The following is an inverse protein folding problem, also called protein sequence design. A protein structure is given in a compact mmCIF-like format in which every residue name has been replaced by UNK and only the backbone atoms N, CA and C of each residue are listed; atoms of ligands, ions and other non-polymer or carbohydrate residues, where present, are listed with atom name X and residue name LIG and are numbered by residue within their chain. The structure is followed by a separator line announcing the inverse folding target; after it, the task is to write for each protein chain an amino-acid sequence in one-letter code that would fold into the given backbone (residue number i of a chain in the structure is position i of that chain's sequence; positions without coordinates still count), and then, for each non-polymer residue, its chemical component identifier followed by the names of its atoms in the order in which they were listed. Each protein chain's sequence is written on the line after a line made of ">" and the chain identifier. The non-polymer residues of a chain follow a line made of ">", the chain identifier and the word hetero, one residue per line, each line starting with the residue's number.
data_IF_175671837171
#
_entry.id   IF_175671837171
#
_cell.length_a   1.000
_cell.length_b   1.000
_cell.length_c   1.000
_cell.angle_alpha   90.00
_cell.angle_beta   90.00
_cell.angle_gamma   90.00
#
_symmetry.space_group_name_H-M   'P 1'
#
loop_
_entity.id
_entity.type
_entity.pdbx_description
1 polymer ?
#
# COMPACT_ATOMS: atom_id res chain seq x y z
N UNK A 1 36.27 -27.40 18.80
CA UNK A 1 34.71 -27.69 18.94
C UNK A 1 34.33 -26.17 18.96
N UNK A 2 33.46 -26.00 18.41
CA UNK A 2 32.62 -24.50 18.18
C UNK A 2 32.25 -24.58 19.48
N UNK A 3 32.35 -23.13 20.11
CA UNK A 3 31.99 -22.78 21.46
C UNK A 3 30.47 -21.99 21.10
N UNK A 4 29.12 -22.39 21.76
CA UNK A 4 27.89 -21.81 21.51
C UNK A 4 28.07 -20.09 22.45
N UNK A 5 27.33 -19.17 21.38
CA UNK A 5 27.74 -18.14 21.51
C UNK A 5 27.48 -17.32 23.33
N UNK A 6 26.60 -18.63 23.43
CA UNK A 6 25.81 -18.18 25.11
C UNK A 6 26.17 -19.43 25.98
N UNK A 7 26.98 -18.99 26.55
CA UNK A 7 27.47 -19.84 28.07
C UNK A 7 25.41 -20.15 29.05
N UNK A 8 25.27 -21.20 28.84
CA UNK A 8 24.21 -21.35 30.05
C UNK A 8 24.34 -20.86 31.45
N UNK A 9 23.47 -20.39 31.93
CA UNK A 9 23.84 -19.99 33.91
C UNK A 9 24.17 -21.03 34.65
N UNK A 10 25.37 -21.03 34.93
CA UNK A 10 26.21 -22.00 36.04
C UNK A 10 25.50 -21.88 37.06
N UNK A 11 26.26 -22.42 37.66
CA UNK A 11 25.47 -22.37 39.48
C UNK A 11 26.54 -21.52 40.12
N UNK A 12 27.49 -20.53 39.61
CA UNK A 12 28.43 -19.52 39.86
C UNK A 12 27.74 -18.05 39.06
N UNK A 13 26.48 -17.90 39.07
CA UNK A 13 25.65 -16.85 38.32
C UNK A 13 25.75 -16.18 39.92
N UNK A 14 25.66 -14.88 39.52
CA UNK A 14 25.74 -13.81 40.96
C UNK A 14 24.46 -14.18 41.88
N UNK A 15 23.38 -14.29 41.21
CA UNK A 15 21.97 -14.15 41.39
C UNK A 15 21.23 -15.64 41.01
N UNK A 16 19.86 -16.33 41.93
CA UNK A 16 19.14 -17.35 41.90
C UNK A 16 18.60 -17.29 40.26
N UNK A 17 18.99 -18.34 38.88
CA UNK A 17 17.70 -17.57 38.05
C UNK A 17 16.61 -19.10 38.29
N UNK A 18 15.77 -18.92 38.42
CA UNK A 18 14.40 -19.50 38.39
C UNK A 18 14.28 -20.92 36.91
N UNK A 19 14.05 -22.16 37.35
CA UNK A 19 14.08 -22.81 36.32
C UNK A 19 13.24 -22.48 35.05
N UNK A 20 12.06 -21.93 35.03
CA UNK A 20 11.80 -21.40 34.09
C UNK A 20 12.59 -20.58 32.99
N UNK A 21 12.99 -19.48 33.80
CA UNK A 21 13.84 -18.53 32.70
C UNK A 21 14.78 -18.68 32.06
N UNK A 22 15.44 -19.92 33.21
CA UNK A 22 16.47 -20.92 32.39
C UNK A 22 16.37 -21.59 31.40
N UNK A 23 15.29 -22.20 31.23
CA UNK A 23 14.43 -22.67 29.62
C UNK A 23 14.14 -21.40 28.61
N UNK A 24 13.92 -20.64 29.07
CA UNK A 24 13.43 -19.58 28.09
C UNK A 24 14.47 -18.68 27.58
N UNK A 25 15.80 -18.37 28.37
CA UNK A 25 17.10 -17.94 27.73
C UNK A 25 17.58 -19.10 26.79
N UNK A 26 17.16 -20.36 26.72
CA UNK A 26 18.09 -21.13 25.66
C UNK A 26 17.31 -20.50 24.24
N UNK A 27 18.32 -19.67 23.36
CA UNK A 27 17.67 -19.95 21.89
C UNK A 27 16.88 -21.39 21.20
N UNK A 28 15.90 -21.29 20.76
CA UNK A 28 14.98 -22.58 20.08
C UNK A 28 16.37 -22.93 19.35
N UNK A 29 16.76 -22.10 18.55
CA UNK A 29 17.43 -22.55 17.16
C UNK A 29 18.79 -22.15 17.54
N UNK A 30 20.15 -23.21 17.49
CA UNK A 30 21.43 -23.18 17.53
C UNK A 30 21.89 -22.06 16.36
N UNK A 31 22.37 -21.22 16.42
CA UNK A 31 23.35 -20.45 15.44
C UNK A 31 24.51 -20.68 15.94
N UNK A 32 25.42 -21.29 14.93
CA UNK A 32 27.03 -21.92 14.60
C UNK A 32 27.12 -20.21 14.08
N UNK A 33 27.76 -19.53 15.27
CA UNK A 33 28.41 -18.09 14.93
C UNK A 33 30.02 -18.80 13.86
N UNK A 34 29.93 -18.50 12.94
CA UNK A 34 31.01 -18.86 11.62
C UNK A 34 32.46 -18.13 12.13
N UNK A 35 32.38 -17.07 12.21
CA UNK A 35 32.92 -15.89 12.31
C UNK A 35 33.08 -14.93 11.69
N UNK A 36 31.90 -15.13 10.23
CA UNK A 36 31.92 -13.92 9.55
C UNK A 36 31.06 -12.72 10.02
N UNK A 37 32.13 -11.81 10.16
CA UNK A 37 31.92 -10.44 10.80
C UNK A 37 30.57 -10.08 10.13
N UNK A 38 29.76 -8.87 11.10
CA UNK A 38 29.01 -7.74 11.20
C UNK A 38 28.90 -7.73 9.83
N UNK A 39 27.51 -7.82 9.71
CA UNK A 39 27.14 -7.86 8.08
C UNK A 39 27.38 -7.00 7.25
N UNK A 40 28.22 -7.57 6.12
CA UNK A 40 29.10 -6.43 5.15
C UNK A 40 27.57 -5.72 4.50
N UNK A 41 28.05 -4.24 5.08
CA UNK A 41 26.96 -2.99 4.75
C UNK A 41 28.33 -2.40 3.26
N UNK A 42 26.93 -1.88 2.17
CA UNK A 42 27.81 -1.12 1.28
C UNK A 42 27.96 0.27 1.48
N UNK A 43 28.77 0.89 0.87
CA UNK A 43 29.14 2.14 1.21
C UNK A 43 28.38 3.41 1.32
N UNK A 44 27.02 2.66 0.70
CA UNK A 44 25.45 3.58 1.07
C UNK A 44 25.34 3.15 2.66
N UNK A 45 25.54 2.47 3.13
CA UNK A 45 25.29 1.79 4.83
C UNK A 45 23.93 0.81 4.16
N UNK A 46 23.64 0.15 2.91
CA UNK A 46 22.65 -0.94 2.86
C UNK A 46 23.42 -2.45 2.87
N UNK A 47 22.74 -2.74 3.79
CA UNK A 47 23.47 -4.32 4.21
C UNK A 47 23.19 -5.22 2.85
N UNK A 48 24.41 -5.88 2.33
CA UNK A 48 24.78 -6.39 1.47
C UNK A 48 23.40 -7.65 1.23
N UNK A 49 22.86 -8.21 2.67
CA UNK A 49 22.25 -9.24 2.20
C UNK A 49 20.95 -8.55 2.14
N UNK A 50 20.33 -7.58 2.28
CA UNK A 50 19.09 -7.15 1.51
C UNK A 50 19.28 -6.71 0.46
N UNK A 51 20.55 -6.68 -0.33
CA UNK A 51 20.15 -6.09 -1.92
C UNK A 51 20.32 -7.88 -2.85
N UNK A 52 20.76 -8.82 -2.02
CA UNK A 52 20.52 -10.31 -2.45
C UNK A 52 19.29 -10.97 -1.84
N UNK A 53 18.37 -10.04 -0.85
CA UNK A 53 17.36 -10.86 -0.52
C UNK A 53 16.02 -10.98 -1.63
N UNK A 54 15.99 -12.75 -1.58
CA UNK A 54 14.76 -12.86 -2.23
C UNK A 54 13.30 -12.32 -1.54
N UNK A 55 12.98 -11.78 -2.18
CA UNK A 55 11.37 -10.87 -1.61
C UNK A 55 10.74 -12.40 -1.50
N UNK A 56 10.13 -12.37 -0.30
CA UNK A 56 9.14 -13.40 0.02
C UNK A 56 7.88 -13.31 -0.76
N UNK A 57 7.69 -14.72 -1.26
CA UNK A 57 5.92 -14.52 -1.76
C UNK A 57 5.45 -13.78 -1.26
N UNK A 58 4.98 -13.64 -0.39
CA UNK A 58 3.86 -12.35 0.54
C UNK A 58 4.19 -11.17 0.30
N UNK A 59 5.65 -10.44 -0.01
CA UNK A 59 5.53 -9.13 -0.29
C UNK A 59 5.69 -8.94 -2.10
N UNK A 60 6.07 -10.18 -2.70
CA UNK A 60 5.91 -10.20 -3.89
C UNK A 60 4.57 -10.13 -4.35
N UNK A 61 3.76 -10.70 -3.69
CA UNK A 61 1.98 -10.86 -3.85
C UNK A 61 1.36 -9.57 -3.74
N UNK A 62 2.22 -8.72 -2.35
CA UNK A 62 1.51 -7.43 -1.86
C UNK A 62 2.06 -6.23 -2.83
N UNK A 63 2.80 -6.05 -3.47
CA UNK A 63 3.61 -5.96 -5.05
C UNK A 63 2.42 -5.48 -6.29
N UNK A 64 1.59 -6.42 -6.56
CA UNK A 64 0.73 -6.19 -7.35
C UNK A 64 -0.05 -4.81 -7.11
N UNK A 65 -0.69 -4.24 -8.43
CA UNK A 65 -1.15 -3.32 -8.25
C UNK A 65 -2.40 -3.48 -7.65
N UNK A 66 -3.23 -4.59 -7.85
CA UNK A 66 -4.37 -4.53 -7.83
C UNK A 66 -4.81 -5.06 -6.47
N UNK A 67 -4.23 -6.06 -6.15
CA UNK A 67 -4.04 -6.69 -4.60
C UNK A 67 -3.44 -5.28 -3.83
N UNK A 68 -2.46 -4.95 -3.65
CA UNK A 68 -2.09 -3.62 -3.32
C UNK A 68 -2.69 -2.25 -3.15
N UNK A 69 -4.34 -2.12 -3.55
CA UNK A 69 -4.87 -1.60 -4.15
C UNK A 69 -6.13 -1.91 -2.96
N UNK A 70 -6.54 -2.89 -3.03
CA UNK A 70 -7.05 -3.10 -2.14
C UNK A 70 -6.66 -3.61 -0.47
N UNK A 71 -5.53 -3.43 -0.58
CA UNK A 71 -4.71 -3.80 0.86
C UNK A 71 -5.10 -2.24 1.50
N UNK A 72 -4.50 -1.24 0.53
CA UNK A 72 -4.70 0.41 1.22
C UNK A 72 -5.74 1.03 1.32
N UNK A 73 -7.04 0.34 0.53
CA UNK A 73 -8.40 0.87 0.62
C UNK A 73 -8.55 0.44 2.14
N UNK A 74 -8.14 -1.15 2.36
CA UNK A 74 -8.82 -1.91 3.58
C UNK A 74 -8.56 -0.91 4.91
N UNK A 75 -6.46 -0.73 4.80
CA UNK A 75 -6.28 0.53 5.30
C UNK A 75 -6.34 1.62 5.71
N UNK A 76 -6.54 2.13 4.88
CA UNK A 76 -7.50 3.60 4.86
C UNK A 76 -8.90 3.56 5.31
N UNK A 77 -9.74 3.00 5.04
CA UNK A 77 -11.17 2.62 5.53
C UNK A 77 -11.61 1.74 6.71
N UNK A 78 -10.12 0.83 7.37
CA UNK A 78 -10.68 0.27 8.50
C UNK A 78 -11.73 0.23 9.87
N UNK A 79 -11.35 1.73 10.09
CA UNK A 79 -12.40 2.42 10.91
C UNK A 79 -13.63 2.90 10.20
N UNK A 80 -14.01 3.04 9.64
CA UNK A 80 -15.15 3.65 8.66
C UNK A 80 -16.14 2.67 7.66
N UNK A 81 -15.47 1.19 7.69
CA UNK A 81 -16.52 0.21 7.00
C UNK A 81 -17.34 -0.59 7.92
N UNK A 82 -18.11 -0.73 8.07
CA UNK A 82 -19.16 -2.09 8.71
C UNK A 82 -17.92 -3.24 8.61
N UNK A 83 -17.92 -4.22 9.68
CA UNK A 83 -17.49 -5.53 9.79
C UNK A 83 -17.34 -6.63 8.27
N UNK A 84 -19.25 -6.69 7.90
CA UNK A 84 -19.74 -7.38 6.98
C UNK A 84 -18.74 -6.79 5.76
N UNK A 85 -18.34 -5.34 5.46
CA UNK A 85 -17.34 -4.92 3.78
C UNK A 85 -15.98 -4.95 4.36
N UNK A 86 -15.77 -5.39 5.23
CA UNK A 86 -14.33 -5.52 5.56
C UNK A 86 -13.97 -7.43 5.34
N UNK A 87 -15.16 -7.96 5.96
CA UNK A 87 -15.02 -9.17 5.21
C UNK A 87 -15.24 -9.56 3.99
N UNK A 88 -16.04 -8.70 2.99
CA UNK A 88 -16.08 -9.12 1.96
C UNK A 88 -15.08 -8.15 1.12
N UNK A 89 -13.77 -7.35 1.69
CA UNK A 89 -12.76 -6.98 1.14
C UNK A 89 -12.02 -8.23 1.19
N UNK A 90 -12.05 -8.88 2.51
CA UNK A 90 -11.08 -10.00 2.78
C UNK A 90 -11.51 -11.03 2.09
N UNK A 91 -12.76 -11.54 1.16
CA UNK A 91 -12.82 -12.41 0.54
C UNK A 91 -12.26 -12.25 -0.89
N UNK A 92 -12.59 -10.90 -1.21
CA UNK A 92 -11.71 -10.13 -2.36
C UNK A 92 -9.93 -10.09 -2.62
N UNK A 93 -9.52 -10.04 -1.66
CA UNK A 93 -8.21 -10.18 -1.36
C UNK A 93 -7.71 -11.79 -1.23
N UNK A 94 -8.36 -12.57 -0.64
CA UNK A 94 -8.38 -14.40 -0.68
C UNK A 94 -8.31 -14.72 -2.52
N UNK A 95 -9.52 -14.30 -2.79
CA UNK A 95 -9.62 -14.84 -4.23
C UNK A 95 -8.46 -13.95 -5.31
N UNK A 96 -8.42 -12.81 -4.94
CA UNK A 96 -7.19 -12.58 -5.90
C UNK A 96 -5.98 -13.13 -5.66
N UNK A 97 -5.53 -13.50 -4.70
CA UNK A 97 -4.59 -14.65 -4.26
C UNK A 97 -4.65 -15.72 -5.07
N UNK A 98 -5.90 -16.59 -4.87
CA UNK A 98 -6.31 -17.59 -5.40
C UNK A 98 -5.85 -17.97 -7.07
N UNK A 99 -6.39 -16.08 -7.49
CA UNK A 99 -6.31 -16.24 -9.05
C UNK A 99 -4.65 -15.92 -9.61
N UNK A 100 -4.30 -15.50 -8.71
CA UNK A 100 -2.70 -15.27 -8.72
C UNK A 100 -1.54 -16.28 -8.92
N UNK A 101 -1.63 -17.42 -7.80
CA UNK A 101 -1.53 -18.69 -7.66
C UNK A 101 -1.69 -19.39 -8.73
N UNK A 102 -3.11 -19.48 -9.31
CA UNK A 102 -3.57 -20.20 -10.62
C UNK A 102 -3.08 -19.91 -11.57
N UNK A 103 -3.00 -18.63 -11.84
CA UNK A 103 -1.83 -17.81 -12.97
C UNK A 103 -0.73 -18.24 -13.23
N UNK A 104 -0.19 -18.00 -12.10
CA UNK A 104 1.27 -18.31 -11.86
C UNK A 104 1.82 -20.35 -11.60
N UNK A 105 0.94 -20.97 -11.43
CA UNK A 105 0.68 -22.57 -11.65
C UNK A 105 0.90 -22.94 -13.14
N UNK A 106 -0.31 -21.99 -13.67
CA UNK A 106 -0.46 -22.29 -15.12
C UNK A 106 0.82 -21.95 -15.96
N UNK A 107 1.57 -20.62 -15.48
CA UNK A 107 2.64 -20.13 -16.38
C UNK A 107 3.49 -20.76 -16.28
N UNK A 108 3.98 -21.75 -14.88
CA UNK A 108 5.00 -22.61 -14.41
C UNK A 108 4.46 -23.74 -15.23
N UNK A 109 3.40 -24.27 -15.49
CA UNK A 109 3.11 -25.51 -16.79
C UNK A 109 3.68 -25.42 -17.80
N UNK A 110 3.24 -24.03 -18.57
CA UNK A 110 3.64 -23.66 -20.27
C UNK A 110 4.95 -23.44 -19.95
N UNK A 111 5.68 -23.10 -19.35
CA UNK A 111 7.14 -23.11 -19.23
C UNK A 111 7.58 -24.06 -19.38
N UNK A 112 7.45 -24.97 -18.49
CA UNK A 112 8.27 -26.61 -18.42
C UNK A 112 8.08 -27.15 -19.71
N UNK A 113 6.45 -26.77 -20.40
CA UNK A 113 6.10 -27.61 -21.61
C UNK A 113 6.99 -26.87 -22.91
N UNK A 114 7.21 -25.65 -22.99
CA UNK A 114 8.24 -25.11 -24.24
C UNK A 114 9.55 -25.55 -23.91
N UNK A 115 10.19 -25.66 -22.87
CA UNK A 115 11.96 -26.34 -23.08
C UNK A 115 11.78 -27.07 -23.94
N UNK A 116 10.58 -28.28 -23.90
CA UNK A 116 10.75 -29.59 -24.78
C UNK A 116 9.82 -30.16 -26.17
N UNK A 117 9.15 -28.54 -26.77
CA UNK A 117 8.06 -28.66 -27.37
C UNK A 117 9.10 -27.69 -28.92
N UNK A 118 10.45 -27.95 -29.57
CA UNK A 118 9.82 -27.66 -30.77
C UNK A 118 8.79 -26.59 -30.99
N UNK A 119 8.93 -25.65 -31.74
CA UNK A 119 7.57 -24.78 -31.94
C UNK A 119 7.34 -25.48 -33.23
N UNK A 120 6.39 -26.52 -32.95
CA UNK A 120 6.27 -27.23 -34.10
C UNK A 120 4.89 -26.15 -34.34
N UNK A 121 4.73 -25.99 -36.06
CA UNK A 121 3.53 -25.19 -36.83
C UNK A 121 2.32 -25.19 -36.07
N UNK A 122 1.40 -24.07 -35.79
CA UNK A 122 -0.44 -24.57 -35.68
C UNK A 122 -0.48 -25.42 -36.89
N UNK A 123 -1.29 -26.47 -36.54
CA UNK A 123 -2.49 -26.78 -37.64
C UNK A 123 -2.79 -25.85 -38.07
N UNK A 124 -3.05 -26.33 -39.20
CA UNK A 124 -3.88 -25.33 -40.35
C UNK A 124 -2.90 -24.02 -40.81
N UNK A 125 -1.75 -23.94 -40.01
CA UNK A 125 -1.15 -22.16 -40.91
C UNK A 125 -0.31 -22.86 -42.47
N UNK A 126 -0.01 -22.42 -43.43
CA UNK A 126 1.16 -22.31 -44.30
C UNK A 126 2.23 -21.95 -44.04
N UNK A 127 3.43 -22.01 -44.40
CA UNK A 127 4.75 -22.03 -44.16
C UNK A 127 4.92 -20.46 -44.13
N UNK A 128 4.53 -19.87 -45.16
CA UNK A 128 5.01 -18.50 -45.43
C UNK A 128 3.69 -17.54 -44.29
N UNK A 129 2.45 -17.66 -43.78
CA UNK A 129 1.73 -17.64 -42.68
C UNK A 129 2.59 -17.61 -41.35
N UNK A 130 3.25 -18.41 -41.27
CA UNK A 130 3.51 -19.15 -40.02
C UNK A 130 5.02 -18.30 -39.62
N UNK A 131 5.58 -17.76 -41.11
CA UNK A 131 6.87 -17.21 -41.28
C UNK A 131 6.28 -15.13 -40.27
N UNK A 132 5.52 -14.85 -41.34
CA UNK A 132 5.20 -13.60 -41.27
C UNK A 132 4.28 -13.84 -39.99
N UNK A 133 3.92 -14.35 -39.35
CA UNK A 133 3.51 -14.27 -37.71
C UNK A 133 4.58 -14.52 -36.88
N UNK A 134 5.75 -15.63 -37.22
CA UNK A 134 6.70 -15.15 -35.88
C UNK A 134 7.26 -13.96 -36.37
N UNK A 135 7.86 -13.24 -37.31
CA UNK A 135 8.17 -12.02 -37.40
C UNK A 135 7.11 -10.80 -36.84
N UNK A 136 6.24 -10.93 -37.11
CA UNK A 136 5.52 -10.03 -36.22
C UNK A 136 5.37 -10.25 -34.86
N UNK A 137 5.30 -11.18 -34.54
CA UNK A 137 5.61 -11.81 -32.86
C UNK A 137 7.03 -10.94 -32.48
N UNK A 138 8.20 -11.62 -33.21
CA UNK A 138 9.20 -10.73 -32.85
C UNK A 138 9.41 -9.14 -33.36
N UNK A 139 8.84 -8.69 -33.79
CA UNK A 139 8.78 -7.01 -33.52
C UNK A 139 7.63 -6.75 -32.51
N UNK A 140 7.13 -6.73 -32.57
CA UNK A 140 6.45 -6.90 -30.97
C UNK A 140 6.68 -7.15 -29.51
N UNK A 141 7.74 -8.28 -29.43
CA UNK A 141 8.66 -8.80 -28.48
C UNK A 141 9.36 -8.25 -27.74
N UNK A 142 10.48 -7.28 -29.25
CA UNK A 142 11.11 -6.62 -28.91
C UNK A 142 10.95 -5.49 -27.68
N UNK A 143 12.27 -4.97 -27.63
CA UNK A 143 11.92 -4.05 -26.31
C UNK A 143 11.19 -2.40 -26.71
N UNK A 144 10.21 -2.28 -26.02
CA UNK A 144 9.39 -1.09 -26.78
C UNK A 144 10.66 -0.05 -26.67
N UNK A 145 10.66 0.89 -27.64
CA UNK A 145 11.45 1.99 -27.86
C UNK A 145 11.10 3.17 -26.27
N UNK A 146 12.55 3.49 -25.58
CA UNK A 146 12.11 4.35 -24.37
C UNK A 146 12.07 5.47 -24.63
N UNK A 147 10.64 5.79 -24.67
CA UNK A 147 10.59 7.42 -25.04
C UNK A 147 10.75 7.63 -24.26
N UNK A 148 11.88 8.24 -23.36
CA UNK A 148 12.68 9.12 -22.51
C UNK A 148 11.73 10.51 -22.76
N UNK A 149 10.49 11.46 -21.96
CA UNK A 149 10.22 12.66 -21.88
C UNK A 149 11.25 13.87 -22.23
N UNK A 150 11.61 14.55 -22.99
CA UNK A 150 13.13 15.67 -23.32
C UNK A 150 13.17 15.56 -21.34
N UNK A 151 14.05 16.12 -20.94
CA UNK A 151 14.33 17.09 -19.94
C UNK A 151 13.84 17.88 -19.80
N UNK A 152 13.58 18.12 -18.67
CA UNK A 152 12.78 19.96 -18.37
C UNK A 152 13.82 20.75 -18.45
N UNK A 153 13.52 21.76 -19.82
CA UNK A 153 14.25 22.51 -19.68
C UNK A 153 13.76 23.63 -18.86
N UNK A 154 14.48 23.86 -17.30
CA UNK A 154 13.84 24.76 -16.54
C UNK A 154 14.43 26.61 -17.09
N UNK A 155 13.50 27.01 -17.74
CA UNK A 155 13.65 28.78 -18.16
C UNK A 155 14.48 29.51 -17.20
N UNK A 156 14.56 30.93 -17.18
CA UNK A 156 15.50 31.74 -16.46
C UNK A 156 13.91 31.81 -15.27
N UNK A 157 14.70 32.17 -13.94
CA UNK A 157 13.73 32.59 -12.95
C UNK A 157 13.63 33.51 -13.31
N UNK A 158 11.90 33.73 -12.94
CA UNK A 158 11.25 34.96 -12.98
C UNK A 158 11.14 35.64 -11.56
N UNK A 159 11.42 36.76 -11.09
CA UNK A 159 10.83 37.46 -9.90
C UNK A 159 9.53 37.41 -9.39
N UNK A 160 9.45 37.70 -8.04
CA UNK A 160 8.42 36.96 -7.00
C UNK A 160 7.23 37.86 -7.75
N UNK A 161 7.22 39.04 -8.24
CA UNK A 161 6.12 40.55 -8.59
C UNK A 161 5.67 39.60 -9.67
N UNK A 162 6.55 38.95 -10.97
CA UNK A 162 5.92 38.66 -12.02
C UNK A 162 5.27 37.45 -11.89
N UNK A 163 5.69 36.81 -10.99
CA UNK A 163 4.88 35.63 -10.68
C UNK A 163 3.40 35.69 -9.93
N UNK A 164 3.30 36.99 -9.24
CA UNK A 164 2.07 36.93 -8.83
C UNK A 164 0.78 37.15 -9.19
N UNK A 165 0.85 38.07 -10.23
CA UNK A 165 -0.69 37.67 -11.34
C UNK A 165 -0.78 36.19 -11.15
N UNK A 166 -0.11 35.18 -11.48
CA UNK A 166 -0.42 33.73 -11.85
C UNK A 166 -1.11 32.96 -10.69
N UNK A 167 -0.16 33.30 -9.32
CA UNK A 167 -0.10 32.80 -8.02
C UNK A 167 -1.45 33.10 -7.73
N UNK A 168 -2.31 34.33 -7.57
CA UNK A 168 -3.53 34.81 -7.43
C UNK A 168 -4.44 34.31 -7.90
N UNK A 169 -4.19 33.80 -9.14
CA UNK A 169 -5.20 33.52 -10.48
C UNK A 169 -4.81 31.99 -9.81
N UNK A 170 -4.05 31.23 -9.48
CA UNK A 170 -4.18 29.46 -9.51
C UNK A 170 -4.43 29.22 -7.52
N UNK A 171 -4.52 30.58 -6.75
CA UNK A 171 -5.20 30.65 -5.39
C UNK A 171 -6.45 30.73 -5.74
N UNK A 172 -7.24 31.48 -6.62
CA UNK A 172 -8.61 31.60 -6.96
C UNK A 172 -9.35 29.99 -6.80
N UNK A 173 -10.00 29.89 -5.42
CA UNK A 173 -11.35 28.83 -5.63
C UNK A 173 -11.54 28.82 -7.21
N UNK A 174 -11.49 27.47 -7.61
CA UNK A 174 -11.89 27.32 -8.99
C UNK A 174 -14.39 27.43 -8.79
N UNK A 175 -14.31 28.58 -9.75
CA UNK A 175 -15.86 28.37 -9.68
C UNK A 175 -16.30 27.17 -10.63
N UNK A 176 -15.72 26.32 -10.83
CA UNK A 176 -16.36 25.77 -11.64
C UNK A 176 -17.45 24.67 -10.45
N UNK A 177 -18.99 24.63 -10.91
CA UNK A 177 -20.02 23.99 -10.31
C UNK A 177 -19.50 22.85 -9.83
N UNK A 178 -18.80 22.77 -8.38
CA UNK A 178 -18.59 21.30 -7.76
C UNK A 178 -20.30 20.98 -7.94
N UNK A 179 -20.39 20.00 -8.39
CA UNK A 179 -21.44 19.14 -8.01
C UNK A 179 -21.32 18.33 -6.40
N UNK A 180 -21.08 19.24 -5.64
CA UNK A 180 -21.23 18.61 -4.38
C UNK A 180 -22.69 17.72 -4.49
N UNK A 181 -22.29 16.47 -4.96
CA UNK A 181 -22.73 15.30 -4.03
C UNK A 181 -23.69 15.17 -2.81
N UNK A 182 -24.59 16.09 -2.46
CA UNK A 182 -24.90 15.75 -0.92
C UNK A 182 -24.96 14.26 -0.74
N UNK A 183 -24.06 13.97 0.59
CA UNK A 183 -23.66 12.47 1.24
C UNK A 183 -25.17 11.82 0.55
N UNK A 184 -25.33 10.42 0.05
CA UNK A 184 -26.21 9.50 0.28
C UNK A 184 -26.33 8.78 1.37
N UNK A 185 -25.89 8.94 2.77
CA UNK A 185 -25.92 8.67 3.89
C UNK A 185 -27.14 8.66 4.50
N UNK A 186 -27.75 7.47 4.93
CA UNK A 186 -29.17 7.87 5.52
C UNK A 186 -28.92 8.79 6.71
N UNK A 187 -27.89 8.65 7.33
CA UNK A 187 -27.59 9.69 8.83
C UNK A 187 -27.22 11.16 8.49
N UNK A 188 -26.88 11.22 7.18
CA UNK A 188 -26.45 13.25 6.86
C UNK A 188 -27.76 13.67 6.73
N UNK A 189 -27.45 14.66 7.61
CA UNK A 189 -28.75 16.18 7.91
C UNK A 189 -27.67 17.37 7.40
N UNK A 190 -28.61 17.47 6.47
CA UNK A 190 -28.13 18.82 6.00
C UNK A 190 -27.98 20.01 7.19
N UNK A 191 -26.66 20.70 7.51
CA UNK A 191 -26.90 21.76 8.24
C UNK A 191 -27.44 23.06 8.26
N UNK A 192 -28.02 22.90 6.98
CA UNK A 192 -28.59 24.07 6.57
C UNK A 192 -30.02 24.38 6.14
N UNK A 193 -30.52 22.82 6.94
CA UNK A 193 -31.60 22.55 6.40
C UNK A 193 -32.60 22.04 7.92
N UNK A 194 -32.81 23.42 8.13
CA UNK A 194 -33.96 23.53 9.28
C UNK A 194 -35.50 22.73 9.04
N UNK A 195 -35.86 21.64 9.89
CA UNK A 195 -37.17 21.15 9.62
C UNK A 195 -38.16 22.52 9.97
N UNK A 196 -39.43 22.19 8.94
CA UNK A 196 -40.20 23.38 8.69
C UNK A 196 -41.24 23.57 10.18
N UNK A 197 -41.07 22.70 11.32
CA UNK A 197 -41.63 22.52 12.58
C UNK A 197 -40.54 23.82 13.44
N UNK A 198 -39.64 23.27 12.95
CA UNK A 198 -38.37 24.88 13.98
C UNK A 198 -38.33 25.99 13.57
N UNK A 199 -39.19 26.13 12.34
CA UNK A 199 -39.00 27.74 11.81
C UNK A 199 -40.16 28.20 12.44
N UNK A 200 -41.41 27.46 13.11
CA UNK A 200 -42.56 27.91 13.57
C UNK A 200 -42.48 28.44 15.47
N UNK A 201 -41.26 27.49 15.31
CA UNK A 201 -40.88 27.20 17.10
C UNK A 201 -40.81 28.83 18.12
N UNK A 202 -42.10 28.47 18.50
CA UNK A 202 -42.23 29.75 19.75
C UNK A 202 -41.20 29.88 20.86
N UNK A 203 -40.46 30.64 21.41
CA UNK A 203 -39.55 30.27 22.67
C UNK A 203 -40.84 30.57 23.64
N UNK A 204 -40.68 29.61 24.55
CA UNK A 204 -41.09 29.74 26.30
C UNK A 204 -40.63 31.10 26.96
N UNK A 205 -41.22 31.44 27.60
CA UNK A 205 -40.57 32.60 28.39
C UNK A 205 -40.01 31.80 29.44
N UNK A 206 -40.14 30.43 30.08
CA UNK A 206 -38.85 30.27 30.34
C UNK A 206 -37.05 30.41 29.77
N UNK A 207 -37.30 29.90 28.35
CA UNK A 207 -36.49 29.82 27.67
C UNK A 207 -35.56 31.34 27.34
N UNK A 208 -36.80 32.02 27.49
CA UNK A 208 -36.53 33.12 28.02
C UNK A 208 -35.44 33.96 28.39
N UNK A 209 -35.88 33.89 29.89
CA UNK A 209 -35.23 34.43 30.77
C UNK A 209 -33.79 33.16 31.37
N UNK A 210 -33.68 32.28 30.32
CA UNK A 210 -32.51 31.59 30.68
C UNK A 210 -31.62 31.99 29.77
N UNK A 211 -31.87 32.82 28.68
CA UNK A 211 -31.13 32.48 27.36
C UNK A 211 -30.86 34.71 27.82
N UNK A 212 -31.53 35.16 28.78
CA UNK A 212 -31.17 36.64 28.75
C UNK A 212 -29.63 36.00 29.89
N UNK A 213 -28.19 37.21 29.77
CA UNK A 213 -27.60 37.20 30.23
C UNK A 213 -27.02 37.47 31.70
N UNK A 214 -26.73 36.61 32.26
CA UNK A 214 -26.69 36.78 33.73
C UNK A 214 -25.56 37.70 34.25
N UNK A 215 -25.76 39.07 34.70
CA UNK A 215 -24.87 39.64 34.80
C UNK A 215 -23.83 39.86 35.92
N UNK A 216 -23.03 39.46 36.04
CA UNK A 216 -21.70 39.00 36.84
C UNK A 216 -21.60 39.92 37.42
N UNK A 217 -21.73 40.12 38.68
CA UNK A 217 -21.12 41.58 39.71
C UNK A 217 -19.60 41.54 39.84
N UNK A 218 -19.27 42.55 39.03
CA UNK A 218 -17.95 42.95 38.94
C UNK A 218 -17.36 43.14 40.63
N UNK A 219 -16.51 42.38 41.50
CA UNK A 219 -16.23 42.28 42.54
C UNK A 219 -14.59 43.12 42.31
#
# INVERSE_FOLDING_TARGET
>A
MLKPKYDPPTPTFPYKIRRRYNMLSVPRKYFTDTGEGMPAYTPRGIRKSALNAHISDRVHDAAWPYLRRMLLTKRAYKSRFSVERLERLDRMIEAANATCYSKLANCVIDLKKQDTKEVKKKKGWTESEWKKHMDYIGQIAGPKRDFRPPPIVRGPFKPLEALLPRIKLMTAVPKFKIYRRLSQDSNYRDPIKVPPAALKYVLTDRTKKLATPRVIPQF
#
